data_IF_299066397625
#
_entry.id   IF_299066397625
#
_cell.length_a   1.000
_cell.length_b   1.000
_cell.length_c   1.000
_cell.angle_alpha   90.00
_cell.angle_beta   90.00
_cell.angle_gamma   90.00
#
_symmetry.space_group_name_H-M   'P 1'
#
loop_
_entity.id
_entity.type
_entity.pdbx_description
1 polymer ?
#
# COMPACT_ATOMS: atom_id res chain seq x y z
N UNK A 1 11.96 3.43 20.35
CA UNK A 1 10.96 3.31 19.46
C UNK A 1 10.33 4.42 19.26
N UNK A 2 9.89 5.04 18.19
CA UNK A 2 9.66 6.02 17.40
C UNK A 2 8.14 6.86 17.36
N UNK A 3 7.40 5.85 18.14
CA UNK A 3 6.19 6.50 19.13
C UNK A 3 4.60 5.85 17.53
N UNK A 4 4.09 6.90 17.55
CA UNK A 4 2.78 6.64 16.42
C UNK A 4 3.06 7.34 14.84
N UNK A 5 2.85 6.63 13.89
CA UNK A 5 3.74 6.43 12.25
C UNK A 5 1.96 7.05 11.55
N UNK A 6 2.15 8.83 11.16
CA UNK A 6 0.64 9.20 10.91
C UNK A 6 0.72 8.87 9.81
N UNK A 7 1.20 8.56 8.56
CA UNK A 7 1.79 7.99 7.06
C UNK A 7 3.26 7.22 6.73
N UNK A 8 2.59 6.16 6.18
CA UNK A 8 3.42 5.11 6.34
C UNK A 8 4.15 5.13 4.48
N UNK A 9 4.81 5.31 3.87
CA UNK A 9 4.66 5.10 2.34
C UNK A 9 5.39 3.46 2.28
N UNK A 10 4.30 2.62 1.98
CA UNK A 10 5.26 1.32 1.77
C UNK A 10 4.77 0.59 0.72
N UNK A 11 6.12 -0.38 0.77
CA UNK A 11 6.53 -0.85 -0.90
C UNK A 11 5.19 -1.95 -1.36
N UNK A 12 4.34 -1.91 -2.74
CA UNK A 12 3.48 -2.43 -3.02
C UNK A 12 3.60 -3.26 -4.60
N UNK A 13 4.56 -3.87 -4.94
CA UNK A 13 4.48 -4.00 -6.36
C UNK A 13 6.36 -4.74 -6.21
N UNK A 14 6.23 -5.53 -7.59
CA UNK A 14 7.59 -5.97 -7.85
C UNK A 14 7.34 -7.71 -7.24
N UNK A 15 6.56 -8.09 -6.36
CA UNK A 15 6.66 -9.16 -5.51
C UNK A 15 6.19 -10.67 -6.49
N UNK A 16 7.81 -11.66 -5.84
CA UNK A 16 6.78 -12.92 -6.07
C UNK A 16 7.63 -14.05 -5.55
N UNK A 17 7.36 -15.45 -4.98
CA UNK A 17 7.41 -16.09 -3.91
C UNK A 17 9.05 -16.47 -4.29
N UNK A 18 9.75 -16.50 -5.43
CA UNK A 18 10.76 -16.45 -5.79
C UNK A 18 12.16 -15.75 -5.02
N UNK A 19 11.30 -13.99 -4.56
CA UNK A 19 11.66 -13.52 -3.84
C UNK A 19 11.63 -12.52 -3.18
N UNK A 20 10.71 -13.27 -2.14
CA UNK A 20 10.19 -13.29 -0.85
C UNK A 20 11.14 -12.59 0.50
N UNK A 21 12.48 -12.68 0.47
CA UNK A 21 13.36 -12.06 0.73
C UNK A 21 13.46 -11.05 1.03
N UNK A 22 13.27 -10.32 -0.28
CA UNK A 22 13.67 -8.80 -0.82
C UNK A 22 12.56 -8.12 -1.17
N UNK A 23 10.87 -8.42 -1.20
CA UNK A 23 10.18 -7.71 -1.38
C UNK A 23 8.47 -8.33 -0.75
N UNK A 24 8.26 -7.69 -0.56
CA UNK A 24 6.86 -7.91 0.69
C UNK A 24 5.88 -8.19 -0.14
N UNK A 25 4.85 -9.23 -0.24
CA UNK A 25 3.82 -9.47 -0.60
C UNK A 25 2.69 -8.48 -0.24
N UNK A 26 1.59 -8.40 -0.77
CA UNK A 26 0.74 -7.20 -0.42
C UNK A 26 -0.06 -7.15 0.87
N UNK A 27 -0.42 -8.57 1.29
CA UNK A 27 -0.48 -8.96 3.23
C UNK A 27 0.53 -8.75 3.98
N UNK A 28 2.18 -9.22 3.74
CA UNK A 28 3.15 -8.65 4.52
C UNK A 28 3.12 -7.16 4.36
N UNK A 29 2.81 -6.19 3.41
CA UNK A 29 2.70 -4.77 3.54
C UNK A 29 1.38 -4.22 4.58
N UNK A 30 0.38 -5.11 4.60
CA UNK A 30 -0.67 -4.85 5.16
C UNK A 30 0.32 -4.60 6.78
N UNK A 31 0.49 -6.16 6.99
CA UNK A 31 0.83 -6.44 8.21
C UNK A 31 1.91 -5.72 8.74
N UNK A 32 3.41 -5.24 7.95
CA UNK A 32 3.82 -3.83 8.09
C UNK A 32 3.17 -2.71 8.88
N UNK A 33 2.04 -2.23 8.04
CA UNK A 33 1.29 -1.32 8.62
C UNK A 33 0.64 -1.41 10.20
N UNK A 34 0.52 -2.44 10.55
CA UNK A 34 0.15 -2.62 11.35
C UNK A 34 1.24 -2.66 12.94
N UNK A 35 2.45 -3.41 12.12
CA UNK A 35 3.99 -3.59 13.18
C UNK A 35 4.22 -2.24 13.17
N UNK A 36 4.02 -1.33 12.22
CA UNK A 36 4.44 0.32 12.28
C UNK A 36 3.90 0.93 13.45
N UNK A 37 2.15 0.51 13.69
CA UNK A 37 1.03 1.43 14.28
C UNK A 37 0.73 2.70 13.11
N UNK A 38 0.67 2.10 11.94
CA UNK A 38 0.31 3.71 10.96
C UNK A 38 -0.98 4.13 11.35
N UNK A 39 -1.10 4.79 10.98
CA UNK A 39 -2.63 5.73 10.96
C UNK A 39 -3.05 5.74 9.31
N UNK A 40 -2.09 5.53 8.43
CA UNK A 40 -2.38 5.62 6.88
C UNK A 40 -1.00 5.43 6.16
N UNK A 41 -1.42 4.51 5.17
CA UNK A 41 -0.74 3.88 4.26
C UNK A 41 -1.09 4.18 3.10
N UNK A 42 -0.02 4.76 1.98
CA UNK A 42 0.43 4.97 0.77
C UNK A 42 1.00 4.11 0.07
N UNK A 43 0.65 3.27 -0.87
CA UNK A 43 1.21 2.30 -1.59
C UNK A 43 2.05 2.86 -2.20
N UNK A 44 3.43 2.32 -2.24
CA UNK A 44 4.46 2.67 -4.03
C UNK A 44 4.41 1.57 -4.44
N UNK A 45 6.05 1.51 -5.47
CA UNK A 45 6.41 0.52 -5.76
C UNK A 45 5.80 -0.12 -7.05
N UNK A 46 4.43 0.05 -6.95
CA UNK A 46 3.78 -0.79 -8.83
C UNK A 46 3.58 0.55 -9.50
N UNK A 47 2.93 0.45 -10.50
CA UNK A 47 2.35 0.71 -11.56
C UNK A 47 3.48 1.12 -12.84
N UNK A 48 4.57 1.47 -12.37
CA UNK A 48 5.63 1.89 -13.40
C UNK A 48 6.94 0.94 -14.40
N UNK A 49 6.75 -0.06 -13.62
CA UNK A 49 7.44 -1.14 -14.74
C UNK A 49 7.83 -2.88 -14.22
N UNK A 50 7.81 -3.02 -15.26
CA UNK A 50 7.59 -4.77 -15.27
C UNK A 50 8.56 -5.78 -14.98
N UNK A 51 9.09 -6.19 -13.10
CA UNK A 51 10.17 -6.51 -12.66
C UNK A 51 9.48 -8.15 -12.26
N UNK A 52 7.76 -7.85 -12.08
CA UNK A 52 7.76 -9.29 -11.35
C UNK A 52 6.81 -10.06 -12.89
N UNK A 53 5.95 -11.50 -12.37
CA UNK A 53 5.23 -12.21 -12.93
C UNK A 53 3.50 -11.75 -12.48
N UNK A 54 2.91 -10.91 -11.40
CA UNK A 54 1.71 -10.53 -11.43
C UNK A 54 1.34 -9.60 -12.37
N UNK A 55 -0.04 -9.77 -12.57
CA UNK A 55 -0.75 -8.04 -13.27
C UNK A 55 -0.03 -7.07 -12.99
N UNK A 56 -0.63 -5.99 -13.58
CA UNK A 56 -0.13 -4.46 -13.21
C UNK A 56 -1.06 -3.99 -12.33
N UNK A 57 -2.30 -4.55 -12.07
CA UNK A 57 -3.60 -4.05 -10.70
C UNK A 57 -3.33 -5.35 -9.79
N UNK A 58 -2.84 -6.04 -9.57
CA UNK A 58 -2.55 -7.16 -8.67
C UNK A 58 -2.45 -6.61 -7.60
N UNK A 59 -1.34 -5.74 -7.27
CA UNK A 59 -0.85 -5.43 -5.71
C UNK A 59 -1.65 -4.18 -5.64
N UNK A 60 -2.43 -3.83 -6.16
CA UNK A 60 -3.48 -2.57 -5.34
C UNK A 60 -4.92 -3.49 -5.01
N UNK A 61 -5.30 -4.19 -5.81
CA UNK A 61 -6.22 -5.47 -5.34
C UNK A 61 -6.58 -5.85 -4.03
N UNK A 62 -4.91 -6.44 -3.91
CA UNK A 62 -4.49 -7.56 -3.21
C UNK A 62 -4.64 -6.90 -1.48
N UNK A 63 -3.89 -5.53 -1.58
CA UNK A 63 -3.51 -4.77 -1.04
C UNK A 63 -4.81 -4.21 -0.19
N UNK A 64 -5.60 -3.54 -0.94
CA UNK A 64 -6.82 -2.98 -1.07
C UNK A 64 -8.18 -3.88 -0.15
N UNK A 65 -7.69 -5.34 -0.83
CA UNK A 65 -8.60 -7.05 0.21
C UNK A 65 -7.66 -6.51 1.50
N UNK A 66 -6.51 -6.73 2.10
CA UNK A 66 -5.72 -7.13 2.76
C UNK A 66 -5.89 -6.35 3.88
N UNK A 67 -6.36 -5.29 3.69
CA UNK A 67 -6.65 -3.80 4.46
C UNK A 67 -7.94 -3.45 4.83
N UNK A 68 -8.92 -4.48 5.01
CA UNK A 68 -10.16 -4.47 5.11
C UNK A 68 -10.03 -4.68 6.62
N UNK A 69 -10.84 -4.00 6.69
CA UNK A 69 -10.98 -3.88 8.95
C UNK A 69 -9.99 -3.60 9.22
N UNK A 70 -8.81 -3.26 9.01
CA UNK A 70 -7.82 -2.39 9.46
C UNK A 70 -7.73 -1.12 10.07
N UNK A 71 -7.02 -1.00 11.78
CA UNK A 71 -7.53 0.37 12.24
C UNK A 71 -6.84 1.56 11.52
N UNK A 72 -6.47 1.57 10.39
CA UNK A 72 -5.39 2.71 9.38
C UNK A 72 -5.88 2.43 8.34
N UNK A 73 -6.27 3.67 7.49
CA UNK A 73 -7.05 4.32 6.20
C UNK A 73 -6.17 3.68 5.07
N UNK A 74 -5.83 2.86 4.00
CA UNK A 74 -5.74 2.71 2.50
C UNK A 74 -6.01 3.86 2.11
N UNK A 75 -4.86 4.75 1.34
CA UNK A 75 -4.79 5.78 0.43
C UNK A 75 -4.18 5.38 -0.92
N UNK A 76 -4.96 5.84 -1.69
CA UNK A 76 -4.89 4.64 -2.97
C UNK A 76 -5.22 6.54 -4.57
N UNK A 77 -4.27 7.57 -3.97
CA UNK A 77 -4.61 8.43 -5.13
C UNK A 77 -4.39 7.90 -6.62
N UNK A 78 -5.15 8.39 -7.48
CA UNK A 78 -5.10 8.06 -8.82
C UNK A 78 -3.14 9.09 -9.08
N UNK A 79 -2.03 8.41 -10.10
CA UNK A 79 -1.52 8.64 -10.20
C UNK A 79 -1.38 10.18 -10.89
N UNK A 80 -0.47 11.25 -10.02
CA UNK A 80 -0.57 12.50 -9.74
C UNK A 80 -1.27 13.55 -8.95
N UNK A 81 -2.64 12.26 -8.43
CA UNK A 81 -3.18 13.12 -7.61
C UNK A 81 -2.80 13.75 -6.08
N UNK A 82 -3.07 14.93 -5.85
CA UNK A 82 -2.22 15.08 -4.95
C UNK A 82 -2.71 14.22 -3.12
N UNK A 83 -1.75 13.94 -2.12
CA UNK A 83 -2.30 13.49 -1.04
C UNK A 83 -2.13 14.39 0.24
N UNK A 84 -3.26 14.79 0.96
CA UNK A 84 -3.40 15.99 1.91
C UNK A 84 -3.55 15.25 3.29
N UNK A 85 -1.43 14.91 3.70
CA UNK A 85 -1.98 13.93 5.05
C UNK A 85 -3.01 14.32 5.99
N UNK A 86 -2.88 15.66 6.40
CA UNK A 86 -3.72 16.25 7.25
C UNK A 86 -4.94 16.00 7.50
N UNK A 87 -5.53 16.00 6.06
CA UNK A 87 -7.15 16.12 5.38
C UNK A 87 -7.24 14.29 6.14
N UNK A 88 -7.93 13.98 6.93
CA UNK A 88 -8.41 12.96 7.17
C UNK A 88 -9.75 12.16 6.47
N UNK A 89 -10.03 13.16 5.71
CA UNK A 89 -11.58 12.71 4.79
C UNK A 89 -11.44 12.58 3.35
N UNK A 90 -10.17 13.25 3.04
CA UNK A 90 -10.00 12.89 1.77
C UNK A 90 -10.12 11.55 1.33
N UNK A 91 -11.06 11.30 0.60
CA UNK A 91 -11.19 9.95 -0.15
C UNK A 91 -10.58 9.34 -1.40
N UNK A 92 -10.47 8.20 -1.56
CA UNK A 92 -9.74 7.70 -2.93
C UNK A 92 -10.67 6.58 -3.41
N UNK A 93 -10.23 6.39 -5.13
CA UNK A 93 -11.46 5.51 -5.47
C UNK A 93 -10.58 4.39 -5.55
N UNK A 94 -11.17 3.54 -6.42
CA UNK A 94 -9.89 2.34 -6.51
C UNK A 94 -10.20 2.16 -8.05
N UNK A 95 -9.01 2.69 -8.64
CA UNK A 95 -9.14 3.46 -9.93
C UNK A 95 -8.68 2.24 -10.62
N UNK A 96 -8.37 1.21 -10.54
CA UNK A 96 -7.60 -0.07 -11.08
C UNK A 96 -8.69 -1.03 -11.38
N UNK A 97 -10.05 -0.44 -10.94
CA UNK A 97 -11.54 -1.09 -11.06
C UNK A 97 -12.16 -0.73 -12.52
#
# INVERSE_FOLDING_TARGET
QFGAVDLAIMENGQYDQDWKYIHMMPEETAQAADDVRARAVLPGHAGRFVLAKHTWDDPYIRLAEASTGRPWRLLTPMLGEPVWVADKTQSFNAWWR
#
